data_IF_595525341686
#
_entry.id   IF_595525341686
#
_cell.length_a   1.000
_cell.length_b   1.000
_cell.length_c   1.000
_cell.angle_alpha   90.00
_cell.angle_beta   90.00
_cell.angle_gamma   90.00
#
_symmetry.space_group_name_H-M   'P 1'
#
loop_
_entity.id
_entity.type
_entity.pdbx_description
1 polymer ?
#
# COMPACT_ATOMS: atom_id res chain seq x y z
N UNK A 1 32.34 2.36 24.12
CA UNK A 1 31.44 2.92 23.24
C UNK A 1 29.77 3.28 23.64
N UNK A 2 29.70 4.44 23.75
CA UNK A 2 28.87 4.81 24.74
C UNK A 2 27.45 4.75 23.73
N UNK A 3 26.26 4.32 24.25
CA UNK A 3 24.84 3.69 23.76
C UNK A 3 24.67 5.20 22.90
N UNK A 4 24.90 6.34 23.07
CA UNK A 4 24.88 7.65 22.43
C UNK A 4 25.57 7.61 21.38
N UNK A 5 26.81 7.14 21.20
CA UNK A 5 27.68 7.59 19.98
C UNK A 5 27.03 6.33 19.02
N UNK A 6 26.54 5.67 19.21
CA UNK A 6 25.83 3.93 17.99
C UNK A 6 25.01 4.66 17.47
N UNK A 7 24.08 5.44 18.44
CA UNK A 7 23.29 6.12 17.93
C UNK A 7 22.70 6.93 16.62
N UNK A 8 24.11 7.96 17.37
CA UNK A 8 24.36 9.11 16.54
C UNK A 8 25.50 8.86 14.95
N UNK A 9 26.22 7.49 15.04
CA UNK A 9 26.41 6.78 13.42
C UNK A 9 25.76 6.08 12.84
N UNK A 10 24.65 5.71 13.82
CA UNK A 10 23.28 4.87 12.31
C UNK A 10 22.37 5.96 12.19
N UNK A 11 22.49 6.92 12.25
CA UNK A 11 21.50 8.28 12.45
C UNK A 11 22.63 8.39 11.30
N UNK A 12 23.78 9.06 11.38
CA UNK A 12 24.52 9.96 9.81
C UNK A 12 24.54 8.99 9.11
N UNK A 13 24.61 7.63 9.22
CA UNK A 13 24.42 6.79 7.97
C UNK A 13 22.71 6.79 7.07
N UNK A 14 22.03 6.91 7.87
CA UNK A 14 20.48 6.67 7.52
C UNK A 14 20.15 8.17 6.62
N UNK A 15 20.92 9.67 7.64
CA UNK A 15 21.15 10.61 6.71
C UNK A 15 21.83 10.86 5.51
N UNK A 16 23.14 10.54 5.54
CA UNK A 16 23.75 10.09 4.34
C UNK A 16 22.87 9.39 3.39
N UNK A 17 22.15 8.65 3.18
CA UNK A 17 21.36 7.91 2.06
C UNK A 17 20.30 8.55 1.88
N UNK A 18 19.62 9.30 2.71
CA UNK A 18 18.25 10.50 2.38
C UNK A 18 19.12 11.50 1.33
N UNK A 19 20.01 12.08 2.34
CA UNK A 19 20.57 13.34 1.68
C UNK A 19 20.99 13.09 0.01
N UNK A 20 21.67 11.94 0.05
CA UNK A 20 22.18 11.67 -1.42
C UNK A 20 21.19 11.51 -2.61
N UNK A 21 19.57 11.36 -1.99
CA UNK A 21 18.46 11.40 -3.11
C UNK A 21 17.73 12.92 -3.32
N UNK A 22 17.54 13.49 -1.73
CA UNK A 22 17.11 14.75 -1.69
C UNK A 22 18.19 15.81 -0.99
N UNK A 23 18.14 16.96 -1.57
CA UNK A 23 18.52 18.35 -0.77
C UNK A 23 17.51 18.44 -0.03
N UNK A 24 17.94 18.16 1.68
CA UNK A 24 16.90 18.33 2.52
C UNK A 24 16.81 19.94 3.06
N UNK A 25 18.06 20.86 2.89
CA UNK A 25 17.03 22.24 3.16
C UNK A 25 17.01 23.27 2.17
N UNK A 26 17.22 22.68 0.36
CA UNK A 26 16.21 23.58 -0.66
C UNK A 26 15.20 23.24 0.02
N UNK A 27 14.91 21.52 -0.01
CA UNK A 27 13.48 20.99 -0.34
C UNK A 27 12.40 21.37 1.11
N UNK A 28 13.45 21.34 2.73
CA UNK A 28 12.44 21.86 3.62
C UNK A 28 11.88 23.39 3.26
N UNK A 29 12.63 24.25 3.02
CA UNK A 29 12.37 25.32 2.44
C UNK A 29 11.01 25.87 1.78
N UNK A 30 11.56 24.99 0.68
CA UNK A 30 10.65 25.02 -0.51
C UNK A 30 9.36 24.79 -0.21
N UNK A 31 9.21 23.62 0.76
CA UNK A 31 7.70 22.89 0.85
C UNK A 31 7.64 23.80 2.44
N UNK A 32 8.01 25.14 2.76
CA UNK A 32 7.64 25.63 3.86
C UNK A 32 7.91 24.81 5.28
N UNK A 33 8.39 23.62 5.44
CA UNK A 33 9.01 22.84 6.65
C UNK A 33 9.68 23.83 7.07
N UNK A 34 10.59 24.69 6.69
CA UNK A 34 11.77 25.82 7.35
C UNK A 34 11.28 26.84 6.67
N UNK A 35 10.57 28.01 7.57
CA UNK A 35 10.22 29.62 7.17
C UNK A 35 11.10 30.30 7.87
N UNK A 36 12.00 30.15 8.85
CA UNK A 36 12.25 30.87 10.02
C UNK A 36 13.12 29.97 11.03
N UNK A 37 14.48 30.37 10.93
CA UNK A 37 15.79 29.66 11.65
C UNK A 37 15.55 29.82 13.07
N UNK A 38 14.94 29.68 13.71
CA UNK A 38 14.76 29.53 15.57
C UNK A 38 15.26 28.44 15.91
N UNK A 39 16.05 28.26 16.70
CA UNK A 39 16.06 26.94 17.39
C UNK A 39 16.92 25.47 17.14
N UNK A 40 15.94 25.47 15.79
CA UNK A 40 15.84 24.44 15.24
C UNK A 40 16.46 24.70 13.69
N UNK A 41 17.93 24.36 12.59
CA UNK A 41 17.82 25.56 11.92
C UNK A 41 18.33 24.61 10.87
N UNK A 42 17.94 23.32 11.27
CA UNK A 42 19.16 22.36 9.86
C UNK A 42 17.66 21.20 9.81
N UNK A 43 17.50 21.02 8.16
CA UNK A 43 16.60 20.18 7.69
C UNK A 43 16.24 18.56 8.60
N UNK A 44 17.87 18.48 8.52
CA UNK A 44 18.14 16.85 9.05
C UNK A 44 17.51 17.15 10.51
N UNK A 45 17.67 18.05 11.03
CA UNK A 45 16.83 18.07 12.44
C UNK A 45 15.55 18.01 12.80
N UNK A 46 14.60 18.26 11.45
CA UNK A 46 13.64 18.20 11.21
C UNK A 46 12.66 17.09 11.14
N UNK A 47 13.67 16.53 10.01
CA UNK A 47 13.30 15.02 9.71
C UNK A 47 13.28 13.85 11.04
N UNK A 48 14.92 14.37 12.07
CA UNK A 48 14.94 13.37 13.18
C UNK A 48 13.86 13.49 14.10
N UNK A 49 12.92 14.99 14.08
CA UNK A 49 11.68 15.45 15.34
C UNK A 49 10.99 14.14 14.64
N UNK A 50 10.60 14.60 13.62
CA UNK A 50 9.23 13.92 13.00
C UNK A 50 9.45 12.37 13.14
N UNK A 51 10.81 11.44 13.09
CA UNK A 51 10.57 10.48 13.17
C UNK A 51 10.87 9.97 15.19
N UNK A 52 11.38 10.89 15.22
CA UNK A 52 11.28 10.53 16.61
C UNK A 52 9.67 10.71 17.31
N UNK A 53 8.94 11.89 16.95
CA UNK A 53 7.44 11.90 17.40
C UNK A 53 6.58 10.75 16.74
N UNK A 54 6.87 10.28 16.03
CA UNK A 54 5.87 9.53 14.63
C UNK A 54 6.60 8.05 15.06
N UNK A 55 7.23 7.52 14.32
CA UNK A 55 7.87 6.09 14.94
C UNK A 55 8.22 5.98 15.99
N UNK A 56 9.01 7.22 16.59
CA UNK A 56 9.76 7.14 17.89
C UNK A 56 8.54 6.94 19.39
N UNK A 57 7.57 7.04 18.83
CA UNK A 57 5.71 6.96 19.93
C UNK A 57 6.21 8.20 20.85
N UNK A 58 7.27 9.14 20.35
CA UNK A 58 6.73 9.88 21.54
C UNK A 58 6.03 11.25 21.81
N UNK A 59 6.00 11.64 22.84
CA UNK A 59 4.70 12.76 23.00
C UNK A 59 5.53 14.33 22.50
N UNK A 60 4.68 14.87 22.11
CA UNK A 60 5.01 16.68 21.88
C UNK A 60 6.29 17.06 22.73
N UNK A 61 6.00 16.70 24.28
CA UNK A 61 7.20 16.95 24.99
C UNK A 61 8.36 15.94 25.48
N UNK A 62 8.22 15.02 24.83
CA UNK A 62 9.48 13.86 24.81
C UNK A 62 9.93 13.91 23.76
N UNK A 63 9.30 14.27 22.46
CA UNK A 63 10.23 14.91 21.36
C UNK A 63 11.12 16.16 21.85
N UNK A 64 10.38 17.26 22.54
CA UNK A 64 11.41 18.51 22.88
C UNK A 64 12.47 18.28 23.81
N UNK A 65 12.52 17.25 24.50
CA UNK A 65 13.61 16.79 25.98
C UNK A 65 14.38 15.78 24.68
N UNK A 66 13.98 15.18 24.06
CA UNK A 66 15.11 13.82 22.98
C UNK A 66 15.63 15.18 22.30
N UNK A 67 15.52 16.32 21.62
CA UNK A 67 15.78 17.08 20.60
C UNK A 67 16.75 17.70 21.54
N UNK A 68 16.27 18.46 22.43
CA UNK A 68 17.34 19.07 22.97
C UNK A 68 18.88 17.91 23.56
N UNK A 69 18.32 16.55 24.11
CA UNK A 69 19.04 15.78 25.04
C UNK A 69 20.55 15.18 23.65
N UNK A 70 19.94 15.27 22.40
CA UNK A 70 20.50 14.96 20.97
C UNK A 70 21.28 16.25 20.66
N UNK A 71 21.51 17.08 21.23
CA UNK A 71 21.89 18.96 20.93
C UNK A 71 21.57 19.69 19.35
N UNK A 72 20.12 19.27 19.04
CA UNK A 72 19.34 19.35 17.95
C UNK A 72 19.05 21.31 18.21
N UNK A 73 18.54 21.81 19.50
CA UNK A 73 18.64 23.04 20.03
C UNK A 73 18.91 22.82 21.73
N UNK A 74 19.34 24.14 22.19
CA UNK A 74 19.86 24.09 23.53
C UNK A 74 18.18 23.88 24.63
N UNK A 75 16.90 25.03 24.04
CA UNK A 75 16.13 24.95 24.88
C UNK A 75 14.67 25.13 23.22
N UNK A 76 13.85 23.59 23.57
CA UNK A 76 12.40 23.59 23.09
C UNK A 76 11.08 22.95 23.71
N UNK A 77 10.29 24.04 23.46
CA UNK A 77 9.12 23.78 24.02
C UNK A 77 8.19 22.49 23.11
N UNK A 78 6.97 21.71 23.63
CA UNK A 78 6.09 20.61 23.06
C UNK A 78 5.37 21.65 21.95
N UNK A 79 4.97 23.63 22.50
CA UNK A 79 4.29 23.79 21.51
C UNK A 79 4.93 24.29 20.24
N UNK A 80 6.51 24.79 20.66
CA UNK A 80 7.27 25.21 18.98
C UNK A 80 7.67 23.43 18.19
N UNK A 81 7.34 21.91 18.88
CA UNK A 81 7.63 21.40 17.81
C UNK A 81 6.15 21.07 17.64
N UNK A 82 5.06 21.58 18.10
CA UNK A 82 3.63 21.01 17.39
C UNK A 82 3.51 21.71 15.79
N UNK A 83 4.24 23.11 16.23
CA UNK A 83 4.44 23.93 15.28
C UNK A 83 5.07 23.81 14.02
N UNK A 84 6.25 23.27 14.54
CA UNK A 84 7.16 22.47 13.04
C UNK A 84 6.41 21.43 12.38
N UNK A 85 5.71 20.41 12.96
CA UNK A 85 5.70 19.08 12.70
C UNK A 85 4.22 19.53 11.78
N UNK A 86 3.51 20.15 12.37
CA UNK A 86 1.94 20.92 11.38
C UNK A 86 2.53 21.25 10.11
N UNK A 87 3.98 21.48 9.53
CA UNK A 87 4.28 22.04 8.30
C UNK A 87 4.87 21.30 7.64
N UNK A 88 5.18 20.11 8.20
CA UNK A 88 6.31 19.20 7.54
C UNK A 88 5.38 18.42 6.75
N UNK A 89 4.23 17.89 6.53
CA UNK A 89 3.24 16.80 5.89
C UNK A 89 3.90 16.78 4.34
N UNK A 90 4.09 18.26 3.23
CA UNK A 90 4.16 18.10 1.95
C UNK A 90 5.46 17.91 1.74
N UNK A 91 6.48 18.33 2.74
CA UNK A 91 7.78 17.90 2.49
C UNK A 91 8.19 16.63 2.91
N UNK A 92 7.73 15.74 3.80
CA UNK A 92 8.01 14.35 4.36
C UNK A 92 7.53 13.64 3.22
N UNK A 93 6.63 14.03 2.49
CA UNK A 93 5.38 13.24 1.08
C UNK A 93 6.58 13.53 0.10
N UNK A 94 7.61 14.44 0.16
CA UNK A 94 8.56 14.84 -0.78
C UNK A 94 9.11 13.57 -0.94
N UNK A 95 9.78 13.61 0.63
CA UNK A 95 11.07 12.91 0.58
C UNK A 95 10.60 11.48 0.86
N UNK A 96 9.46 10.57 1.05
CA UNK A 96 8.88 9.73 0.90
C UNK A 96 8.69 9.12 -0.28
N UNK A 97 8.34 10.24 -1.23
CA UNK A 97 8.58 10.15 -2.88
C UNK A 97 9.68 9.40 -3.30
N UNK A 98 10.94 10.19 -3.20
CA UNK A 98 11.86 10.49 -3.43
C UNK A 98 12.66 8.72 -2.92
N UNK A 99 12.60 8.49 -1.84
CA UNK A 99 13.03 6.76 -1.39
C UNK A 99 12.26 6.02 -2.13
N UNK A 100 11.08 6.39 -2.32
CA UNK A 100 10.00 5.06 -3.28
C UNK A 100 10.55 5.23 -4.74
N UNK A 101 11.14 6.30 -5.18
CA UNK A 101 11.31 6.33 -6.56
C UNK A 101 12.68 5.78 -6.67
N UNK A 102 13.78 5.60 -5.72
CA UNK A 102 15.12 5.10 -5.79
C UNK A 102 14.68 3.56 -5.93
N UNK A 103 13.66 3.01 -5.04
CA UNK A 103 13.45 1.83 -4.77
C UNK A 103 12.66 1.54 -6.48
N UNK A 104 11.88 2.29 -6.82
CA UNK A 104 11.28 2.58 -8.36
C UNK A 104 11.96 2.32 -9.35
N UNK A 105 13.27 2.87 -9.35
CA UNK A 105 14.08 2.00 -10.49
C UNK A 105 14.80 0.67 -10.52
N UNK A 106 15.14 -0.16 -8.92
CA UNK A 106 14.88 -1.92 -9.73
C UNK A 106 13.39 -2.31 -9.23
N UNK A 107 12.62 -1.44 -9.97
CA UNK A 107 11.49 -2.15 -9.91
C UNK A 107 11.52 -3.39 -11.02
N UNK A 108 11.50 -4.97 -10.58
CA UNK A 108 11.60 -6.00 -11.64
C UNK A 108 10.63 -6.85 -11.04
N UNK A 109 9.75 -6.73 -10.29
CA UNK A 109 8.75 -7.35 -9.53
C UNK A 109 7.24 -7.34 -10.68
N UNK A 110 7.13 -8.48 -11.50
CA UNK A 110 5.67 -8.42 -12.32
C UNK A 110 4.89 -8.81 -11.46
N UNK A 111 4.82 -8.77 -10.08
CA UNK A 111 3.50 -8.72 -9.48
C UNK A 111 3.29 -7.67 -8.59
N UNK A 112 2.41 -7.04 -8.29
CA UNK A 112 2.04 -5.92 -7.21
C UNK A 112 0.72 -6.13 -6.29
N UNK A 113 0.54 -6.17 -5.05
CA UNK A 113 -0.59 -6.55 -4.18
C UNK A 113 -1.31 -5.12 -3.59
N UNK A 114 -2.39 -4.47 -3.91
CA UNK A 114 -2.71 -3.18 -3.55
C UNK A 114 -3.71 -3.64 -2.33
N UNK A 115 -3.12 -2.16 -1.25
CA UNK A 115 -4.68 -2.64 -0.54
C UNK A 115 -4.45 -1.26 0.43
N UNK A 116 -5.00 -1.21 1.25
CA UNK A 116 -5.16 0.43 1.95
C UNK A 116 -5.46 0.14 3.59
N UNK A 117 -5.09 0.70 4.22
CA UNK A 117 -5.17 0.64 5.76
C UNK A 117 -5.78 1.91 6.67
N UNK A 118 -6.94 1.67 6.97
CA UNK A 118 -6.95 2.97 8.07
C UNK A 118 -6.66 3.04 9.43
N UNK A 119 -6.21 4.17 9.71
CA UNK A 119 -5.73 4.85 10.83
C UNK A 119 -7.01 6.03 11.50
N UNK A 120 -7.17 5.67 12.37
CA UNK A 120 -7.79 6.93 13.32
C UNK A 120 -7.18 7.70 14.22
N UNK A 121 -7.20 8.44 14.50
CA UNK A 121 -6.97 9.62 15.14
C UNK A 121 -7.75 9.29 16.52
N UNK A 122 -6.81 9.57 17.88
CA UNK A 122 -7.32 9.69 19.26
C UNK A 122 -8.56 11.12 19.06
N UNK A 123 -9.54 11.22 20.10
CA UNK A 123 -10.46 12.58 20.15
C UNK A 123 -11.61 12.40 20.04
N UNK A 124 -12.66 12.98 20.21
CA UNK A 124 -14.13 12.79 19.51
C UNK A 124 -14.69 12.98 18.00
N UNK A 125 -15.14 12.33 17.36
CA UNK A 125 -15.11 12.51 16.20
C UNK A 125 -14.21 11.66 15.18
N UNK A 126 -12.63 10.99 15.92
CA UNK A 126 -12.27 10.34 15.40
C UNK A 126 -11.96 10.17 13.64
N UNK A 127 -11.33 11.08 13.62
CA UNK A 127 -11.32 11.53 12.22
C UNK A 127 -9.86 10.36 11.40
N UNK A 128 -10.78 9.82 10.30
CA UNK A 128 -10.37 8.66 10.07
C UNK A 128 -9.02 8.81 8.66
N UNK A 129 -8.35 8.25 8.10
CA UNK A 129 -6.71 8.57 7.79
C UNK A 129 -6.48 7.04 6.96
N UNK A 130 -5.99 7.27 5.70
CA UNK A 130 -5.80 5.98 4.83
C UNK A 130 -4.70 5.81 4.47
N UNK A 131 -3.67 5.22 4.81
CA UNK A 131 -2.52 4.59 4.01
C UNK A 131 -2.79 3.46 2.38
N UNK A 132 -2.47 4.02 1.55
CA UNK A 132 -2.88 3.04 0.35
C UNK A 132 -1.07 2.94 0.05
N UNK A 133 -1.18 1.59 -0.47
CA UNK A 133 0.31 0.85 -0.27
C UNK A 133 0.16 0.26 -1.46
N UNK A 134 1.30 -0.17 -2.37
CA UNK A 134 1.87 -1.35 -3.25
C UNK A 134 2.80 -1.93 -2.68
N UNK A 135 2.49 -3.27 -2.42
CA UNK A 135 3.87 -4.39 -1.82
C UNK A 135 4.27 -5.16 -2.89
N UNK A 136 5.38 -5.45 -2.92
CA UNK A 136 5.89 -6.09 -3.93
C UNK A 136 6.29 -7.23 -3.46
N UNK A 137 5.74 -8.70 -3.61
CA UNK A 137 6.04 -10.07 -2.72
C UNK A 137 7.98 -10.32 -3.06
N UNK A 138 8.27 -10.33 -4.46
CA UNK A 138 9.79 -10.51 -4.67
C UNK A 138 10.48 -9.59 -4.48
N UNK A 139 10.24 -8.64 -3.45
CA UNK A 139 11.21 -7.88 -3.22
C UNK A 139 10.61 -7.87 -1.37
N UNK A 140 10.22 -8.56 -0.80
CA UNK A 140 9.52 -8.30 0.53
C UNK A 140 8.80 -7.29 1.12
N UNK A 141 8.75 -6.20 0.53
CA UNK A 141 8.45 -4.60 0.96
C UNK A 141 7.70 -3.71 -0.02
N UNK A 142 7.16 -2.54 0.93
CA UNK A 142 6.32 -1.40 0.32
C UNK A 142 7.23 -1.28 -0.86
N UNK A 143 6.51 -0.88 -1.89
CA UNK A 143 7.17 -0.17 -3.31
C UNK A 143 6.14 1.30 -3.49
N UNK A 144 5.38 1.49 -3.07
CA UNK A 144 4.44 2.92 -3.23
C UNK A 144 3.71 3.39 -1.65
N UNK A 145 3.30 4.14 -1.37
CA UNK A 145 2.69 4.88 0.07
C UNK A 145 1.70 6.23 -0.83
N UNK A 146 0.83 6.59 -0.13
CA UNK A 146 -0.13 7.49 -0.48
C UNK A 146 -1.03 7.70 1.42
N UNK A 147 -0.97 8.67 1.54
CA UNK A 147 -1.67 8.81 2.71
C UNK A 147 -2.95 10.10 2.01
N UNK A 148 -4.35 9.69 2.28
CA UNK A 148 -5.54 10.42 2.23
C UNK A 148 -6.28 10.65 3.87
N UNK A 149 -7.22 11.29 3.80
CA UNK A 149 -7.85 11.21 4.11
C UNK A 149 -8.94 10.23 4.28
N UNK A 150 -9.81 9.26 5.46
CA UNK A 150 -11.02 8.63 4.99
C UNK A 150 -12.24 8.58 3.91
N UNK A 151 -12.04 10.17 3.81
CA UNK A 151 -13.33 10.42 2.56
C UNK A 151 -12.70 10.06 1.25
N UNK A 152 -11.65 9.42 1.24
CA UNK A 152 -10.90 9.01 -0.12
C UNK A 152 -10.94 7.79 0.40
N UNK A 153 -11.85 7.28 -0.49
CA UNK A 153 -11.58 5.61 -0.87
C UNK A 153 -10.98 4.68 -1.73
N UNK A 154 -10.59 3.87 -1.39
CA UNK A 154 -9.97 2.69 -1.84
C UNK A 154 -9.89 2.65 -3.19
N UNK A 155 -9.06 2.67 -4.40
CA UNK A 155 -8.96 3.27 -5.58
C UNK A 155 -7.49 2.61 -6.35
N UNK A 156 -7.09 1.78 -7.53
CA UNK A 156 -6.20 1.52 -8.21
C UNK A 156 -5.46 2.46 -8.17
N UNK A 157 -5.85 3.83 -8.83
CA UNK A 157 -5.27 5.15 -9.04
C UNK A 157 -4.73 6.17 -7.54
N UNK A 158 -5.00 4.95 -6.45
CA UNK A 158 -4.07 5.64 -5.37
C UNK A 158 -2.77 5.26 -4.89
N UNK A 159 -2.28 4.16 -5.97
CA UNK A 159 -0.79 3.83 -5.59
C UNK A 159 -0.06 3.80 -7.34
N UNK A 160 0.74 3.99 -7.08
CA UNK A 160 1.27 3.49 -8.68
C UNK A 160 1.46 2.90 -9.76
N UNK A 161 0.57 3.13 -10.48
CA UNK A 161 0.30 2.08 -11.72
C UNK A 161 1.07 1.90 -12.94
N UNK A 162 1.63 0.83 -13.70
CA UNK A 162 3.40 1.06 -14.48
C UNK A 162 2.96 0.04 -15.12
N UNK A 163 3.42 -0.05 -16.59
CA UNK A 163 2.85 -1.16 -17.27
C UNK A 163 3.63 -2.49 -16.88
N UNK A 164 3.25 -3.73 -17.80
CA UNK A 164 4.09 -5.15 -18.08
C UNK A 164 3.66 -5.30 -16.26
N UNK A 165 2.92 -4.84 -15.25
CA UNK A 165 2.45 -5.48 -14.67
C UNK A 165 1.09 -6.33 -14.18
N UNK A 166 1.51 -7.38 -13.17
CA UNK A 166 0.22 -7.78 -12.75
C UNK A 166 -0.30 -7.61 -11.25
N UNK A 167 -1.29 -6.70 -11.04
CA UNK A 167 -1.82 -6.09 -9.98
C UNK A 167 -2.92 -6.65 -9.38
N UNK A 168 -2.97 -7.23 -8.25
CA UNK A 168 -3.72 -8.28 -7.40
C UNK A 168 -4.45 -7.18 -6.97
N UNK A 169 -6.02 -7.40 -6.09
CA UNK A 169 -6.47 -6.34 -5.73
C UNK A 169 -7.62 -7.73 -4.93
N UNK A 170 -8.13 -6.45 -3.45
CA UNK A 170 -8.95 -6.85 -2.85
C UNK A 170 -10.71 -6.86 -3.29
N UNK A 171 -11.31 -7.16 -2.78
CA UNK A 171 -13.19 -7.39 -3.50
C UNK A 171 -13.38 -5.31 -3.56
N UNK A 172 -13.17 -4.52 -2.59
CA UNK A 172 -13.34 -3.55 -2.79
C UNK A 172 -12.85 -2.81 -4.27
N UNK A 173 -11.88 -3.26 -4.90
CA UNK A 173 -11.50 -2.70 -6.10
C UNK A 173 -12.13 -3.13 -6.92
N UNK A 174 -12.61 -4.22 -6.91
CA UNK A 174 -13.91 -4.71 -8.08
C UNK A 174 -15.20 -3.79 -8.55
N UNK A 175 -14.21 -2.23 -9.15
CA UNK A 175 -14.89 -1.44 -9.70
C UNK A 175 -14.47 -1.23 -11.39
N UNK A 176 -15.18 -0.49 -12.23
CA UNK A 176 -15.41 -0.15 -13.80
C UNK A 176 -14.25 0.59 -13.73
N UNK A 177 -14.28 1.73 -13.29
CA UNK A 177 -12.97 3.16 -13.31
C UNK A 177 -11.90 2.07 -12.81
N UNK A 178 -11.70 1.20 -11.90
CA UNK A 178 -10.49 1.14 -11.26
C UNK A 178 -9.98 -0.07 -12.26
N UNK A 179 -10.56 -1.15 -12.80
CA UNK A 179 -10.03 -2.00 -13.78
C UNK A 179 -9.62 -1.19 -15.14
N UNK A 180 -10.68 0.00 -15.80
CA UNK A 180 -9.91 0.57 -16.77
C UNK A 180 -8.99 1.14 -16.19
N UNK A 181 -8.71 1.82 -15.53
CA UNK A 181 -7.38 2.56 -15.04
C UNK A 181 -5.99 1.49 -15.27
N UNK A 182 -6.00 0.84 -14.55
CA UNK A 182 -5.23 -0.48 -14.67
C UNK A 182 -4.63 -0.75 -16.35
N UNK A 183 -5.46 -1.11 -16.76
CA UNK A 183 -5.69 -2.00 -18.44
C UNK A 183 -4.85 -0.53 -18.80
N UNK A 184 -5.73 0.78 -18.94
CA UNK A 184 -5.25 1.70 -19.49
C UNK A 184 -4.02 2.22 -19.08
N UNK A 185 -3.04 1.77 -18.07
CA UNK A 185 -1.80 1.79 -17.53
C UNK A 185 -1.07 0.67 -18.30
N UNK A 186 -1.36 -0.09 -18.61
CA UNK A 186 -0.81 -1.10 -19.72
C UNK A 186 -0.35 -2.33 -18.65
N UNK A 187 -0.75 -2.54 -17.39
CA UNK A 187 -1.12 -3.14 -16.33
C UNK A 187 -2.14 -4.30 -16.78
N UNK A 188 -1.60 -5.82 -16.36
CA UNK A 188 -3.01 -6.87 -15.68
C UNK A 188 -3.34 -6.72 -14.22
N UNK A 189 -4.68 -7.06 -14.26
CA UNK A 189 -4.73 -7.31 -12.56
C UNK A 189 -5.36 -8.81 -12.43
N UNK A 190 -5.68 -9.03 -11.03
CA UNK A 190 -6.55 -9.79 -11.05
C UNK A 190 -7.27 -9.11 -9.37
N UNK A 191 -8.43 -9.44 -9.15
CA UNK A 191 -9.60 -9.00 -8.08
C UNK A 191 -10.35 -10.03 -8.20
N UNK A 192 -10.24 -10.42 -6.55
CA UNK A 192 -11.49 -10.59 -6.41
C UNK A 192 -13.11 -10.63 -6.10
N UNK A 193 -13.84 -10.52 -6.79
CA UNK A 193 -15.27 -10.39 -7.28
C UNK A 193 -16.53 -10.83 -6.31
N UNK A 194 -17.69 -10.04 -6.05
CA UNK A 194 -18.74 -10.98 -5.59
C UNK A 194 -19.80 -11.28 -6.46
N UNK A 195 -21.06 -12.26 -6.32
CA UNK A 195 -21.54 -12.73 -7.06
C UNK A 195 -22.92 -11.37 -8.12
N UNK A 196 -23.30 -10.64 -7.02
CA UNK A 196 -23.62 -9.34 -7.24
C UNK A 196 -23.09 -8.42 -7.93
N UNK A 197 -21.76 -8.26 -7.56
CA UNK A 197 -20.65 -7.08 -7.65
C UNK A 197 -20.58 -6.44 -8.67
N UNK A 198 -20.61 -7.17 -9.94
CA UNK A 198 -20.61 -6.38 -11.34
C UNK A 198 -21.21 -7.05 -12.02
N UNK A 199 -21.78 -6.45 -13.23
CA UNK A 199 -22.79 -7.13 -14.65
C UNK A 199 -21.93 -7.72 -15.61
N UNK A 200 -21.83 -8.96 -15.42
CA UNK A 200 -20.66 -9.58 -16.28
C UNK A 200 -22.25 -9.82 -17.67
N UNK A 201 -21.17 -9.55 -19.16
CA UNK A 201 -21.62 -10.10 -20.43
C UNK A 201 -21.18 -11.16 -21.18
N UNK A 202 -21.53 -11.77 -21.71
CA UNK A 202 -20.62 -12.43 -22.84
C UNK A 202 -20.19 -11.99 -24.19
N UNK A 203 -19.82 -12.89 -25.04
CA UNK A 203 -19.54 -12.16 -26.57
C UNK A 203 -20.59 -11.59 -27.10
N UNK A 204 -21.91 -12.37 -26.89
CA UNK A 204 -23.10 -11.48 -27.76
C UNK A 204 -23.63 -10.59 -26.85
N UNK A 205 -22.82 -10.16 -25.74
CA UNK A 205 -23.81 -8.97 -25.16
C UNK A 205 -25.02 -9.26 -23.84
N UNK A 206 -24.79 -10.76 -23.88
CA UNK A 206 -25.81 -11.04 -23.07
C UNK A 206 -25.33 -11.12 -21.50
N UNK A 207 -26.39 -10.94 -20.55
CA UNK A 207 -25.94 -10.85 -19.36
C UNK A 207 -26.00 -12.30 -19.01
N UNK A 208 -25.02 -12.46 -18.42
CA UNK A 208 -24.35 -13.75 -17.46
C UNK A 208 -25.14 -14.13 -16.15
N UNK A 209 -25.78 -15.56 -15.98
CA UNK A 209 -26.09 -15.39 -14.43
C UNK A 209 -24.76 -16.16 -14.08
N UNK A 210 -23.67 -15.51 -12.74
CA UNK A 210 -22.95 -16.04 -12.24
C UNK A 210 -23.03 -17.36 -11.48
N UNK A 211 -24.43 -17.62 -11.15
CA UNK A 211 -24.71 -18.73 -10.07
C UNK A 211 -25.08 -19.69 -10.96
N UNK A 212 -25.06 -19.93 -12.33
CA UNK A 212 -25.32 -21.03 -13.39
C UNK A 212 -24.15 -21.36 -13.47
N UNK A 213 -23.01 -20.17 -13.42
CA UNK A 213 -21.40 -20.98 -13.65
C UNK A 213 -20.35 -20.77 -12.62
N UNK A 214 -21.17 -21.64 -11.55
CA UNK A 214 -20.65 -22.28 -10.67
C UNK A 214 -20.16 -23.61 -10.82
N UNK A 215 -18.99 -24.20 -10.53
CA UNK A 215 -18.26 -25.35 -10.62
C UNK A 215 -18.43 -26.79 -9.48
N UNK A 216 -19.30 -27.87 -10.41
CA UNK A 216 -19.80 -28.33 -9.35
C UNK A 216 -18.41 -29.53 -8.84
N UNK A 217 -17.50 -29.36 -9.23
CA UNK A 217 -16.16 -30.03 -8.89
C UNK A 217 -14.74 -29.17 -8.33
N UNK A 218 -13.91 -29.92 -8.28
CA UNK A 218 -13.32 -29.26 -7.29
C UNK A 218 -11.78 -28.22 -8.46
N UNK A 219 -11.91 -28.45 -9.76
CA UNK A 219 -11.03 -27.90 -10.40
C UNK A 219 -11.63 -26.27 -10.43
N UNK A 220 -10.80 -25.60 -10.81
CA UNK A 220 -11.12 -23.95 -11.16
C UNK A 220 -11.99 -24.45 -12.29
N UNK A 221 -13.62 -23.40 -12.82
CA UNK A 221 -13.69 -22.95 -14.08
C UNK A 221 -13.47 -21.59 -14.79
N UNK A 222 -13.35 -21.60 -16.08
CA UNK A 222 -13.10 -19.80 -15.99
C UNK A 222 -14.28 -19.78 -17.66
N UNK A 223 -14.48 -18.43 -17.44
CA UNK A 223 -15.22 -18.07 -18.75
C UNK A 223 -14.56 -16.60 -19.40
N UNK A 224 -14.79 -16.43 -20.53
CA UNK A 224 -14.48 -15.19 -20.74
C UNK A 224 -15.67 -13.68 -20.52
N UNK A 225 -15.35 -12.57 -20.23
CA UNK A 225 -16.62 -12.04 -19.56
C UNK A 225 -16.06 -10.44 -20.42
N UNK A 226 -16.98 -9.85 -20.62
CA UNK A 226 -16.74 -8.37 -20.82
C UNK A 226 -18.02 -7.60 -19.68
N UNK A 227 -17.86 -6.33 -19.55
CA UNK A 227 -17.45 -5.34 -18.76
C UNK A 227 -18.35 -3.85 -19.25
N UNK A 228 -19.09 -3.39 -19.41
CA UNK A 228 -19.50 -1.92 -19.77
C UNK A 228 -18.16 -0.96 -19.08
N UNK A 229 -17.63 -0.21 -20.29
CA UNK A 229 -16.56 0.74 -19.65
C UNK A 229 -15.54 -0.11 -19.48
N UNK A 230 -15.21 -1.18 -19.45
CA UNK A 230 -13.70 -2.03 -19.73
C UNK A 230 -13.77 -2.58 -21.66
N UNK A 231 -12.63 -1.86 -22.18
CA UNK A 231 -12.70 -2.44 -23.73
C UNK A 231 -12.62 -3.86 -23.88
N UNK A 232 -11.39 -3.95 -22.99
CA UNK A 232 -10.57 -5.69 -23.45
C UNK A 232 -11.60 -6.63 -23.11
N UNK A 233 -12.03 -8.02 -23.15
CA UNK A 233 -12.32 -9.02 -22.70
C UNK A 233 -11.59 -9.28 -21.21
N UNK A 234 -11.85 -9.80 -20.56
CA UNK A 234 -11.59 -10.52 -19.12
C UNK A 234 -12.14 -12.10 -18.46
N UNK A 235 -11.21 -12.18 -17.84
CA UNK A 235 -11.86 -13.77 -17.69
C UNK A 235 -12.49 -13.65 -16.25
N UNK A 236 -13.75 -14.25 -15.95
CA UNK A 236 -14.10 -15.04 -14.95
C UNK A 236 -13.50 -16.57 -14.87
N UNK A 237 -12.68 -16.31 -13.24
CA UNK A 237 -12.32 -17.71 -12.88
C UNK A 237 -13.14 -17.94 -11.50
N UNK A 238 -13.69 -19.27 -11.51
CA UNK A 238 -14.47 -19.89 -9.99
C UNK A 238 -13.71 -20.60 -9.46
N UNK A 239 -13.13 -20.80 -8.68
CA UNK A 239 -13.05 -21.73 -7.29
C UNK A 239 -13.69 -22.45 -6.26
N UNK A 240 -14.26 -23.60 -6.50
CA UNK A 240 -14.99 -24.01 -5.08
C UNK A 240 -13.79 -24.10 -3.61
N UNK A 241 -14.39 -23.33 -3.21
CA UNK A 241 -13.72 -23.67 -1.64
C UNK A 241 -13.24 -24.61 -1.10
N UNK A 242 -12.66 -25.10 -0.49
CA UNK A 242 -12.59 -26.46 0.49
C UNK A 242 -13.85 -26.30 1.89
N UNK A 243 -14.05 -27.73 2.24
CA UNK A 243 -15.67 -27.53 3.20
C UNK A 243 -15.58 -26.81 3.92
N UNK A 244 -14.06 -26.61 4.91
CA UNK A 244 -13.73 -26.18 6.06
C UNK A 244 -13.81 -25.05 5.88
N UNK A 245 -13.06 -23.62 5.04
CA UNK A 245 -13.41 -22.74 4.33
C UNK A 245 -14.78 -22.14 4.04
N UNK A 246 -15.59 -23.06 3.05
CA UNK A 246 -16.84 -22.29 2.62
C UNK A 246 -17.52 -22.44 4.11
N UNK A 247 -17.68 -23.61 5.19
CA UNK A 247 -18.32 -23.90 6.23
C UNK A 247 -18.49 -22.24 7.37
N UNK A 248 -16.62 -21.78 7.43
CA UNK A 248 -16.33 -20.52 7.78
C UNK A 248 -16.76 -19.40 7.31
N UNK A 249 -16.87 -19.42 6.01
CA UNK A 249 -17.54 -18.05 5.31
C UNK A 249 -19.13 -17.69 5.18
N UNK A 250 -19.86 -18.64 5.32
CA UNK A 250 -21.04 -19.08 5.41
C UNK A 250 -21.62 -18.39 6.69
N UNK A 251 -21.03 -19.16 7.83
CA UNK A 251 -21.12 -18.97 9.36
C UNK A 251 -20.49 -17.14 9.58
N UNK A 252 -19.46 -16.85 8.64
CA UNK A 252 -18.94 -14.95 8.82
C UNK A 252 -20.19 -14.02 7.58
N UNK A 253 -20.77 -15.20 6.75
CA UNK A 253 -21.92 -14.16 5.98
C UNK A 253 -23.53 -14.17 6.91
N UNK A 254 -23.93 -15.35 8.08
CA UNK A 254 -24.92 -15.45 8.66
C UNK A 254 -24.61 -14.47 9.71
N UNK A 255 -23.80 -14.14 9.94
CA UNK A 255 -23.24 -13.38 11.57
C UNK A 255 -23.19 -12.00 10.85
N UNK A 256 -22.81 -11.55 9.98
CA UNK A 256 -22.88 -10.38 9.82
C UNK A 256 -24.12 -9.91 9.16
N UNK A 257 -24.95 -11.08 8.61
CA UNK A 257 -26.45 -10.85 8.15
C UNK A 257 -27.17 -10.50 9.48
N UNK A 258 -27.01 -11.08 10.75
CA UNK A 258 -27.50 -10.95 11.80
C UNK A 258 -27.77 -10.17 12.12
N UNK A 259 -26.06 -9.11 12.37
CA UNK A 259 -25.80 -8.30 12.77
C UNK A 259 -26.32 -6.97 12.43
N UNK A 260 -26.85 -7.06 11.10
CA UNK A 260 -27.55 -6.17 10.43
C UNK A 260 -29.25 -6.36 9.86
N UNK A 261 -29.28 -7.43 11.13
CA UNK A 261 -31.28 -7.41 10.61
C UNK A 261 -31.61 -7.86 9.42
N UNK A 262 -30.54 -8.42 8.80
CA UNK A 262 -30.50 -8.90 7.20
C UNK A 262 -30.96 -10.71 7.44
N UNK A 263 -32.00 -10.99 6.77
CA UNK A 263 -32.07 -12.73 5.83
C UNK A 263 -31.20 -12.47 4.86
N UNK A 264 -30.07 -13.55 4.82
CA UNK A 264 -29.45 -13.08 3.72
C UNK A 264 -30.14 -14.41 2.82
N UNK A 265 -29.56 -13.75 1.32
CA UNK A 265 -30.07 -14.77 0.15
C UNK A 265 -29.64 -15.90 -0.23
N UNK A 266 -30.36 -16.66 0.03
CA UNK A 266 -30.18 -18.65 -0.50
C UNK A 266 -28.62 -18.73 -1.58
N UNK A 267 -28.97 -17.66 -2.46
CA UNK A 267 -27.62 -17.88 -3.42
C UNK A 267 -26.46 -17.26 -2.83
N UNK A 268 -26.50 -16.49 -2.24
CA UNK A 268 -25.53 -15.39 -0.94
C UNK A 268 -24.60 -16.77 -0.20
N UNK A 269 -25.32 -17.06 0.33
CA UNK A 269 -24.90 -18.39 0.90
C UNK A 269 -24.10 -19.29 0.01
N UNK A 270 -24.96 -20.00 -1.09
CA UNK A 270 -24.40 -20.59 -2.33
C UNK A 270 -23.34 -20.20 -2.83
N UNK A 271 -22.68 -18.98 -2.70
CA UNK A 271 -21.70 -18.36 -3.44
C UNK A 271 -20.51 -18.13 -2.13
N UNK A 272 -21.09 -18.11 -1.24
CA UNK A 272 -19.85 -17.90 -0.31
C UNK A 272 -18.75 -19.21 -0.45
N UNK A 273 -19.52 -20.33 -0.97
CA UNK A 273 -18.84 -21.51 -0.81
C UNK A 273 -17.16 -21.44 -2.32
N UNK A 274 -17.53 -20.29 -2.86
CA UNK A 274 -16.77 -20.10 -4.29
C UNK A 274 -16.00 -19.08 -3.69
N UNK A 275 -14.43 -19.23 -4.55
CA UNK A 275 -13.94 -17.79 -4.82
C UNK A 275 -13.99 -17.46 -6.10
N UNK A 276 -14.34 -16.37 -6.71
CA UNK A 276 -14.49 -15.50 -7.95
C UNK A 276 -13.47 -14.44 -8.29
N UNK A 277 -12.69 -14.75 -8.79
CA UNK A 277 -11.71 -13.71 -9.38
C UNK A 277 -11.78 -13.43 -11.10
N UNK A 278 -12.09 -12.30 -10.81
CA UNK A 278 -11.54 -11.71 -12.53
C UNK A 278 -10.33 -10.87 -12.89
N UNK A 279 -9.84 -11.37 -13.90
CA UNK A 279 -8.78 -11.05 -14.14
C UNK A 279 -8.69 -10.63 -15.88
N UNK A 280 -7.84 -9.90 -16.04
CA UNK A 280 -7.55 -9.60 -17.76
C UNK A 280 -6.03 -10.32 -17.97
N UNK A 281 -5.61 -11.15 -17.33
CA UNK A 281 -4.51 -11.72 -17.67
C UNK A 281 -4.48 -12.96 -19.09
N UNK A 282 -4.16 -13.22 -19.87
CA UNK A 282 -4.23 -13.99 -20.62
C UNK A 282 -3.92 -15.49 -20.59
N UNK A 283 -5.06 -16.45 -20.90
CA UNK A 283 -4.85 -18.08 -20.75
C UNK A 283 -3.26 -18.34 -21.09
N UNK A 284 -2.77 -18.01 -21.87
CA UNK A 284 -1.50 -18.38 -22.24
C UNK A 284 -0.13 -17.97 -21.22
N UNK A 285 -0.41 -16.39 -20.48
CA UNK A 285 -0.05 -16.35 -19.35
C UNK A 285 0.22 -16.85 -18.02
N UNK A 286 -1.64 -17.05 -17.71
CA UNK A 286 -1.87 -17.80 -16.25
C UNK A 286 -2.90 -18.34 -16.41
N UNK A 287 -3.29 -19.36 -16.92
CA UNK A 287 -4.06 -20.85 -16.28
C UNK A 287 -5.07 -20.54 -15.39
N UNK A 288 -6.60 -21.09 -15.20
CA UNK A 288 -7.07 -20.96 -14.27
C UNK A 288 -6.67 -21.22 -12.85
N UNK A 289 -6.16 -21.82 -13.02
CA UNK A 289 -5.73 -22.85 -11.60
C UNK A 289 -4.37 -21.52 -10.77
N UNK A 290 -3.44 -21.50 -12.02
CA UNK A 290 -2.37 -20.34 -12.05
C UNK A 290 -3.10 -19.34 -11.05
N UNK A 291 -3.73 -18.49 -11.57
CA UNK A 291 -4.67 -17.18 -11.40
C UNK A 291 -5.31 -17.50 -9.97
N UNK A 292 -5.82 -18.43 -9.19
CA UNK A 292 -6.05 -18.74 -7.71
C UNK A 292 -4.96 -18.82 -7.19
N UNK A 293 -3.75 -19.66 -7.35
CA UNK A 293 -2.62 -19.29 -6.63
C UNK A 293 -2.13 -18.28 -6.26
N UNK A 294 -2.28 -17.28 -7.37
CA UNK A 294 -1.48 -16.06 -7.46
C UNK A 294 -1.93 -15.02 -6.43
N UNK A 295 -3.49 -15.24 -6.48
CA UNK A 295 -4.62 -14.69 -5.87
C UNK A 295 -4.28 -15.05 -4.30
N UNK A 296 -3.62 -16.28 -3.70
CA UNK A 296 -3.18 -16.49 -2.47
C UNK A 296 -2.23 -15.72 -2.05
N UNK A 297 -1.37 -15.30 -2.75
CA UNK A 297 -0.28 -14.03 -2.64
C UNK A 297 -0.53 -12.88 -1.93
N UNK A 298 -1.96 -12.46 -2.34
CA UNK A 298 -2.64 -11.25 -1.62
C UNK A 298 -2.19 -11.42 -0.02
N UNK A 299 -2.48 -12.27 0.71
CA UNK A 299 -2.07 -12.42 1.98
C UNK A 299 -0.85 -11.66 2.40
N UNK A 300 -0.01 -11.27 2.08
CA UNK A 300 1.51 -10.85 1.98
C UNK A 300 1.31 -9.47 2.64
N UNK A 301 -0.02 -8.86 1.80
CA UNK A 301 0.25 -7.13 2.44
C UNK A 301 -0.46 -7.08 3.01
N UNK A 302 -1.26 -8.00 3.36
CA UNK A 302 -2.17 -7.71 5.27
C UNK A 302 -0.93 -8.42 5.67
N UNK A 303 -0.22 -9.20 5.99
CA UNK A 303 1.26 -9.54 6.46
C UNK A 303 2.06 -8.50 6.78
N UNK A 304 2.37 -7.15 5.64
CA UNK A 304 2.71 -6.14 5.49
C UNK A 304 2.14 -5.18 6.04
N UNK A 305 1.30 -4.81 6.47
CA UNK A 305 0.29 -4.02 7.85
C UNK A 305 0.53 -4.72 8.46
N UNK A 306 -0.21 -5.29 9.14
CA UNK A 306 0.21 -6.15 10.42
C UNK A 306 1.75 -5.79 10.75
N UNK A 307 2.38 -6.04 10.05
CA UNK A 307 4.16 -5.44 10.87
C UNK A 307 4.21 -3.85 10.49
N UNK A 308 3.84 -2.98 9.88
CA UNK A 308 3.57 -1.93 10.44
C UNK A 308 2.66 -1.11 11.74
N UNK A 309 2.23 -1.65 11.89
CA UNK A 309 0.91 -1.93 13.13
C UNK A 309 1.05 -2.12 13.93
N UNK A 310 2.03 -3.77 13.97
CA UNK A 310 2.09 -4.49 15.66
C UNK A 310 3.93 -3.97 15.61
N UNK A 311 4.57 -3.79 15.01
CA UNK A 311 5.98 -3.40 14.96
C UNK A 311 6.28 -2.06 14.95
N UNK A 312 5.24 -1.64 13.88
CA UNK A 312 5.69 0.16 13.64
C UNK A 312 4.93 1.07 13.83
N UNK A 313 3.72 0.44 15.27
CA UNK A 313 3.04 1.33 16.15
C UNK A 313 1.58 2.56 14.96
N UNK A 314 1.79 2.24 13.41
CA UNK A 314 1.22 2.71 12.75
C UNK A 314 -0.29 3.96 13.20
N UNK A 315 -0.82 2.44 13.83
CA UNK A 315 -2.31 2.66 14.16
C UNK A 315 -2.27 3.53 15.70
N UNK A 316 -1.49 3.68 16.22
CA UNK A 316 -1.29 4.66 17.62
C UNK A 316 -1.34 5.74 17.31
N UNK A 317 -1.95 6.70 16.70
CA UNK A 317 -2.00 7.98 16.20
C UNK A 317 -2.46 8.48 16.89
N UNK A 318 -1.65 9.52 18.00
CA UNK A 318 -2.16 10.59 19.03
C UNK A 318 -2.66 11.71 18.44
N UNK A 319 -2.74 11.98 17.24
CA UNK A 319 -2.98 13.42 16.62
C UNK A 319 -4.40 13.44 16.29
N UNK A 320 -5.29 14.27 16.36
CA UNK A 320 -6.56 15.02 16.46
C UNK A 320 -6.41 15.80 15.04
N UNK A 321 -5.73 16.54 15.07
CA UNK A 321 -5.00 17.78 14.77
C UNK A 321 -5.34 16.76 13.10
N UNK A 322 -5.63 17.44 11.48
CA UNK A 322 -5.13 16.19 10.11
C UNK A 322 -4.28 16.78 9.93
N UNK A 323 -3.12 18.22 10.02
CA UNK A 323 -2.16 18.07 9.74
C UNK A 323 -0.58 17.27 10.64
N UNK A 324 -1.26 17.43 11.55
CA UNK A 324 -0.58 16.69 12.50
C UNK A 324 -0.43 15.14 11.92
N UNK A 325 -1.43 14.61 11.90
CA UNK A 325 -1.61 13.28 11.64
C UNK A 325 -1.42 12.55 10.33
N UNK A 326 -1.19 13.86 9.26
CA UNK A 326 -0.58 13.44 8.14
C UNK A 326 1.39 13.52 8.12
N UNK A 327 1.54 14.22 9.09
CA UNK A 327 3.24 13.83 8.94
C UNK A 327 3.16 13.13 10.37
N UNK A 328 2.94 12.33 11.08
CA UNK A 328 2.63 11.20 12.29
C UNK A 328 3.03 9.90 10.91
N UNK A 329 1.54 9.95 10.16
CA UNK A 329 1.54 8.50 9.06
C UNK A 329 2.95 8.97 7.99
N UNK A 330 3.02 10.25 7.36
CA UNK A 330 4.60 9.86 6.53
C UNK A 330 5.65 9.68 6.88
N UNK A 331 5.77 10.05 8.55
CA UNK A 331 7.17 9.56 9.30
C UNK A 331 7.13 7.89 9.43
N UNK A 332 5.90 7.20 9.45
CA UNK A 332 5.85 6.02 9.89
C UNK A 332 6.11 5.68 8.31
N UNK A 333 5.74 5.97 7.35
CA UNK A 333 5.40 5.46 6.12
C UNK A 333 7.53 5.54 5.62
N UNK A 334 8.21 6.65 6.18
CA UNK A 334 9.50 6.60 5.65
C UNK A 334 10.24 5.85 6.65
N UNK A 335 9.80 5.83 7.69
CA UNK A 335 10.63 5.01 8.80
C UNK A 335 10.04 3.45 8.28
N UNK A 336 9.46 3.11 7.75
CA UNK A 336 8.75 1.32 7.00
C UNK A 336 10.02 1.48 5.85
N UNK A 337 9.99 2.28 4.83
CA UNK A 337 10.91 2.38 3.80
C UNK A 337 12.16 1.95 4.17
N UNK A 338 12.94 3.23 4.62
CA UNK A 338 13.90 2.81 5.39
C UNK A 338 14.57 1.72 6.34
N UNK A 339 13.70 1.40 6.97
CA UNK A 339 13.92 -0.80 8.01
C UNK A 339 14.10 -1.31 6.86
N UNK A 340 12.92 -1.09 5.65
CA UNK A 340 13.09 -2.45 4.88
C UNK A 340 14.47 -2.50 3.82
N UNK A 341 14.74 -1.50 3.65
CA UNK A 341 16.16 -0.91 2.94
C UNK A 341 17.00 -1.58 3.70
N UNK A 342 17.59 -1.11 4.27
CA UNK A 342 18.33 -1.96 5.55
C UNK A 342 18.47 -3.20 6.01
N UNK A 343 17.13 -3.76 6.16
CA UNK A 343 17.12 -4.96 6.36
C UNK A 343 17.66 -5.60 5.00
N UNK A 344 17.33 -5.12 4.05
CA UNK A 344 17.56 -5.49 3.06
C UNK A 344 19.07 -5.62 2.58
N UNK A 345 19.51 -4.76 2.88
CA UNK A 345 20.98 -4.60 2.72
C UNK A 345 21.68 -5.68 3.62
N UNK A 346 21.54 -5.54 4.89
CA UNK A 346 21.38 -7.09 6.06
C UNK A 346 21.74 -8.23 5.57
N UNK A 347 20.65 -8.33 4.81
CA UNK A 347 20.13 -9.79 4.18
C UNK A 347 21.33 -10.48 3.12
N UNK A 348 21.77 -9.33 2.58
CA UNK A 348 22.83 -9.73 1.43
C UNK A 348 21.39 -9.56 0.10
N UNK A 349 20.28 -9.45 0.13
CA UNK A 349 19.10 -9.35 -0.93
C UNK A 349 18.60 -8.45 -1.35
N UNK A 350 20.16 -7.19 -1.36
CA UNK A 350 19.74 -6.04 -2.62
C UNK A 350 18.92 -6.61 -3.48
N UNK A 351 17.76 -5.96 -4.07
CA UNK A 351 17.37 -5.90 -5.58
C UNK A 351 18.76 -5.96 -5.99
N UNK A 352 19.52 -6.41 -7.08
CA UNK A 352 20.11 -6.16 -8.03
C UNK A 352 19.12 -5.38 -8.78
N UNK A 353 19.77 -4.12 -9.13
CA UNK A 353 19.47 -3.10 -10.40
C UNK A 353 19.37 -4.33 -11.70
N UNK A 354 18.49 -4.54 -12.38
CA UNK A 354 18.54 -5.32 -13.47
C UNK A 354 18.76 -4.56 -14.13
N UNK A 355 19.79 -4.19 -14.97
CA UNK A 355 19.81 -3.09 -15.96
C UNK A 355 18.98 -3.80 -17.31
N UNK A 356 18.14 -2.30 -17.36
CA UNK A 356 17.12 -3.11 -18.65
C UNK A 356 18.08 -2.45 -19.89
N UNK A 357 18.80 -4.39 -20.31
CA UNK A 357 19.71 -4.65 -21.65
C UNK A 357 18.76 -4.38 -22.40
N UNK A 358 19.02 -3.52 -23.59
CA UNK A 358 18.45 -2.73 -24.84
C UNK A 358 18.01 -4.63 -25.08
N UNK A 359 17.00 -4.91 -25.78
CA UNK A 359 16.63 -5.75 -26.67
C UNK A 359 17.76 -5.43 -27.83
N UNK A 360 18.49 -6.44 -28.42
CA UNK A 360 19.05 -6.52 -29.61
C UNK A 360 18.04 -6.42 -30.53
N UNK A 361 18.24 -4.92 -31.04
CA UNK A 361 17.55 -4.93 -32.31
C UNK A 361 18.18 -5.66 -33.73
N UNK A 362 18.20 -6.76 -34.04
CA UNK A 362 18.33 -7.39 -34.89
C UNK A 362 17.62 -8.28 -35.74
N UNK A 363 16.74 -7.48 -36.86
CA UNK A 363 16.18 -8.39 -38.48
C UNK A 363 15.52 -7.48 -38.81
N UNK A 364 16.65 -6.48 -39.38
CA UNK A 364 15.91 -5.89 -40.79
C UNK A 364 16.98 -5.51 -41.62
N UNK A 365 17.79 -6.49 -42.10
CA UNK A 365 18.31 -5.97 -43.89
C UNK A 365 18.94 -7.75 -44.08
N UNK A 366 18.07 -7.56 -45.64
CA UNK A 366 18.03 -8.31 -46.64
C UNK A 366 17.06 -9.23 -46.69
#
# INVERSE_FOLDING_TARGET
>A
MTRRHLCDARWSSLLRHVSGLVDLDGTARRFGAVQRVRRLGRAEDLLRLALLYGPGGLSLRGSAEAACALGMAETLSGKAVLGRLRRMGDWLDHILRALLDDIGVALGGELALVDGTLVYSCGPGRPGFRVHALYEPALGRFTDFRVTTDRVREAATNTRLAPARTMLFDRGFARVRDIAAVLGAGSDMVTRIGWRSMKLFDQAAQRLDVMALLPSGDAPCERQVHIAGVAAPLRLVVQRLPPAQAASQARRTRRRASKNCQRPDARTERAAGYLMLLTSLPAERADAAQVVDLYRARWQVELGFKRLKSLGALDSLRAANPALARTWLLAHSIAAVLTEELASRLAGFSPQRRSIEQAPAQLISA
#
